data_IF_542750147143
#
_entry.id   IF_542750147143
#
_cell.length_a   1.000
_cell.length_b   1.000
_cell.length_c   1.000
_cell.angle_alpha   90.00
_cell.angle_beta   90.00
_cell.angle_gamma   90.00
#
_symmetry.space_group_name_H-M   'P 1'
#
loop_
_entity.id
_entity.type
_entity.pdbx_description
1 polymer ?
#
# COMPACT_ATOMS: atom_id res chain seq x y z
N UNK A 1 15.64 -25.98 -11.79
CA UNK A 1 14.57 -24.74 -10.96
C UNK A 1 14.31 -25.18 -9.70
N UNK A 2 13.99 -23.88 -8.62
CA UNK A 2 13.88 -24.20 -7.38
C UNK A 2 12.23 -24.80 -7.01
N UNK A 3 12.47 -25.67 -6.30
CA UNK A 3 10.88 -26.72 -5.98
C UNK A 3 9.87 -26.36 -5.26
N UNK A 4 8.78 -25.43 -5.87
CA UNK A 4 8.15 -24.85 -4.13
C UNK A 4 6.46 -25.69 -4.82
N UNK A 5 6.13 -25.89 -3.45
CA UNK A 5 4.49 -26.47 -3.12
C UNK A 5 4.33 -25.29 -2.46
N UNK A 6 2.90 -24.99 -3.50
CA UNK A 6 1.83 -24.17 -3.45
C UNK A 6 0.33 -24.76 -2.11
N UNK A 7 0.53 -24.29 -1.02
CA UNK A 7 -0.45 -24.86 -0.34
C UNK A 7 -1.73 -23.94 0.62
N UNK A 8 -2.80 -24.18 0.76
CA UNK A 8 -4.19 -23.84 1.73
C UNK A 8 -4.92 -24.94 2.23
N UNK A 9 -4.66 -24.18 3.44
CA UNK A 9 -5.89 -24.81 4.13
C UNK A 9 -7.02 -24.61 4.61
N UNK A 10 -8.07 -25.83 4.64
CA UNK A 10 -9.89 -25.26 5.35
C UNK A 10 -9.46 -25.82 6.76
N UNK A 11 -9.72 -25.22 7.66
CA UNK A 11 -9.59 -24.99 9.17
C UNK A 11 -10.98 -24.95 9.93
N UNK A 12 -11.59 -25.46 10.04
CA UNK A 12 -12.83 -25.62 11.07
C UNK A 12 -12.98 -25.04 12.57
N UNK A 13 -13.39 -23.74 12.06
CA UNK A 13 -13.58 -22.42 12.86
C UNK A 13 -13.85 -22.28 14.56
N UNK A 14 -14.36 -23.41 14.81
CA UNK A 14 -14.69 -23.61 16.68
C UNK A 14 -13.35 -25.01 17.05
N UNK A 15 -13.52 -25.63 16.39
CA UNK A 15 -12.16 -26.81 16.54
C UNK A 15 -10.71 -26.52 16.40
N UNK A 16 -10.31 -25.47 15.69
CA UNK A 16 -9.42 -24.94 14.95
C UNK A 16 -8.61 -26.63 14.34
N UNK A 17 -9.05 -27.44 14.25
CA UNK A 17 -8.99 -28.87 13.28
C UNK A 17 -8.52 -28.37 11.46
N UNK A 18 -7.94 -28.92 11.00
CA UNK A 18 -7.69 -28.95 9.60
C UNK A 18 -8.99 -29.82 9.30
N UNK A 19 -9.38 -29.99 8.51
CA UNK A 19 -10.40 -30.28 7.33
C UNK A 19 -9.80 -31.11 6.64
N UNK A 20 -9.20 -30.10 5.62
CA UNK A 20 -8.67 -30.29 4.73
C UNK A 20 -7.81 -29.46 4.08
N UNK A 21 -6.77 -30.00 3.60
CA UNK A 21 -5.60 -29.46 2.42
C UNK A 21 -5.30 -29.64 1.37
N UNK A 22 -5.06 -28.30 0.69
CA UNK A 22 -4.89 -28.60 -0.89
C UNK A 22 -3.34 -28.25 -1.06
N UNK A 23 -2.77 -28.78 -2.12
CA UNK A 23 -1.35 -28.83 -2.66
C UNK A 23 -1.12 -29.08 -4.23
N UNK A 24 -0.27 -27.93 -4.70
CA UNK A 24 0.09 -28.18 -5.99
C UNK A 24 1.37 -27.63 -6.29
N UNK A 25 2.25 -28.13 -6.28
CA UNK A 25 3.60 -28.52 -7.00
C UNK A 25 3.88 -27.70 -7.79
N UNK A 26 4.99 -27.35 -8.38
CA UNK A 26 5.48 -26.99 -9.68
C UNK A 26 5.70 -27.59 -10.60
N UNK A 27 5.73 -29.18 -10.70
CA UNK A 27 5.61 -30.27 -11.53
C UNK A 27 4.18 -30.76 -11.90
N UNK A 28 3.17 -29.53 -11.12
CA UNK A 28 1.81 -30.06 -11.69
C UNK A 28 0.99 -31.13 -10.75
N UNK A 29 2.28 -32.06 -9.70
CA UNK A 29 1.86 -33.06 -9.11
C UNK A 29 0.69 -31.86 -7.90
N UNK A 30 -0.63 -32.79 -7.73
CA UNK A 30 -1.32 -32.33 -6.15
C UNK A 30 -1.81 -33.20 -5.40
N UNK A 31 -2.26 -32.60 -4.49
CA UNK A 31 -2.58 -32.96 -3.20
C UNK A 31 -4.04 -32.54 -2.51
N UNK A 32 -4.90 -33.12 -2.41
CA UNK A 32 -6.02 -32.89 -1.73
C UNK A 32 -6.75 -34.00 -1.10
N UNK A 33 -6.15 -33.53 0.59
CA UNK A 33 -6.97 -34.58 1.75
C UNK A 33 -6.56 -34.06 2.89
N UNK A 34 -7.33 -34.41 4.15
CA UNK A 34 -6.68 -33.67 5.73
C UNK A 34 -5.72 -34.72 6.30
N UNK A 35 -4.94 -35.96 5.21
CA UNK A 35 -4.18 -36.50 5.90
C UNK A 35 -2.25 -35.88 5.96
N UNK A 36 -2.30 -35.90 7.37
CA UNK A 36 -1.20 -34.93 7.35
C UNK A 36 0.02 -35.34 7.17
N UNK A 37 -0.05 -37.09 7.28
CA UNK A 37 1.20 -37.92 7.23
C UNK A 37 1.45 -37.68 5.17
N UNK A 38 0.52 -37.93 4.74
CA UNK A 38 0.45 -38.09 3.26
C UNK A 38 0.85 -36.50 2.93
N UNK A 39 0.58 -35.84 3.16
CA UNK A 39 0.53 -34.15 2.94
C UNK A 39 2.30 -34.15 3.15
N UNK A 40 2.46 -34.37 4.50
CA UNK A 40 4.56 -33.93 4.74
C UNK A 40 4.88 -34.64 3.68
N UNK A 41 4.41 -36.21 3.23
CA UNK A 41 5.30 -36.96 2.22
C UNK A 41 5.60 -35.89 0.44
N UNK A 42 3.92 -35.76 0.03
CA UNK A 42 3.74 -34.75 -0.73
C UNK A 42 4.78 -33.63 -0.29
N UNK A 43 4.77 -33.09 0.38
CA UNK A 43 6.09 -31.92 0.28
C UNK A 43 7.36 -32.10 0.31
N UNK A 44 8.20 -33.61 0.23
CA UNK A 44 9.59 -33.90 0.78
C UNK A 44 10.53 -33.62 -0.46
N UNK A 45 9.94 -33.29 -1.76
CA UNK A 45 10.27 -33.01 -3.17
C UNK A 45 10.44 -31.30 -3.29
N UNK A 46 9.89 -30.75 -2.43
CA UNK A 46 9.79 -28.92 -2.43
C UNK A 46 10.65 -28.62 -1.50
N UNK A 47 11.61 -27.46 -1.69
CA UNK A 47 12.59 -26.83 -1.05
C UNK A 47 12.41 -25.29 -0.51
N UNK A 48 10.83 -24.92 -1.19
CA UNK A 48 10.39 -23.97 -0.83
C UNK A 48 8.41 -24.18 -0.31
N UNK A 49 7.65 -23.66 0.16
CA UNK A 49 6.40 -23.30 0.22
C UNK A 49 5.88 -22.03 0.38
N UNK A 50 4.66 -21.78 -0.46
CA UNK A 50 4.15 -21.03 -1.33
C UNK A 50 3.02 -21.10 -0.61
N UNK A 51 1.87 -19.48 -0.24
CA UNK A 51 0.54 -19.67 -0.41
C UNK A 51 -0.08 -17.90 -0.18
N UNK A 52 -1.33 -18.05 0.17
CA UNK A 52 -1.57 -16.85 0.71
C UNK A 52 -1.93 -16.25 2.21
N UNK A 53 -1.56 -15.18 2.57
CA UNK A 53 -2.10 -15.37 3.75
C UNK A 53 -0.86 -16.79 4.73
N UNK A 54 -0.54 -17.07 4.70
CA UNK A 54 -0.04 -18.46 4.83
C UNK A 54 0.43 -18.56 6.30
N UNK A 55 1.25 -17.25 6.30
CA UNK A 55 2.14 -17.35 7.61
C UNK A 55 1.38 -16.73 8.76
N UNK A 56 0.51 -16.40 8.70
CA UNK A 56 -0.86 -15.80 10.05
C UNK A 56 -1.36 -16.82 9.98
N UNK A 57 -1.77 -17.66 8.79
CA UNK A 57 -2.77 -18.28 8.73
C UNK A 57 -2.73 -20.05 8.70
N UNK A 58 -1.96 -20.34 7.80
CA UNK A 58 -2.15 -21.97 7.97
C UNK A 58 -0.56 -22.54 8.61
N UNK A 59 0.61 -21.72 8.64
CA UNK A 59 1.76 -22.44 9.68
C UNK A 59 1.59 -22.82 10.55
N UNK A 60 0.27 -22.26 11.59
CA UNK A 60 0.08 -22.95 13.18
C UNK A 60 -0.72 -24.27 12.87
N UNK A 61 -1.18 -24.78 11.90
CA UNK A 61 -1.46 -26.13 11.86
C UNK A 61 -0.94 -26.90 11.08
N UNK A 62 -0.19 -26.57 9.88
CA UNK A 62 0.64 -27.91 9.56
C UNK A 62 2.38 -27.04 9.21
N UNK A 63 2.75 -26.17 10.00
CA UNK A 63 4.20 -25.47 9.95
C UNK A 63 4.95 -26.85 10.64
N UNK A 64 4.34 -28.03 11.37
CA UNK A 64 5.32 -29.15 11.76
C UNK A 64 5.46 -30.22 10.45
N UNK A 65 4.11 -30.25 10.42
CA UNK A 65 4.50 -31.31 8.39
C UNK A 65 5.61 -30.55 7.49
N UNK A 66 5.36 -29.09 7.40
CA UNK A 66 6.76 -28.41 6.55
C UNK A 66 7.80 -28.87 7.11
N UNK A 67 8.19 -28.65 8.63
CA UNK A 67 9.84 -29.04 8.80
C UNK A 67 9.86 -30.32 9.10
N UNK A 68 9.12 -31.37 8.81
CA UNK A 68 9.14 -33.03 8.86
C UNK A 68 9.20 -33.25 7.76
N UNK A 69 8.58 -32.53 6.24
CA UNK A 69 9.09 -32.79 5.49
C UNK A 69 10.69 -32.17 4.76
N UNK A 70 11.73 -31.19 5.34
CA UNK A 70 12.56 -31.09 5.63
C UNK A 70 12.89 -29.71 5.12
N UNK A 71 11.54 -29.10 5.34
CA UNK A 71 11.72 -27.25 4.67
C UNK A 71 11.97 -26.89 6.01
N UNK A 72 12.78 -25.14 5.93
CA UNK A 72 12.88 -24.39 6.54
C UNK A 72 11.80 -23.66 6.39
N UNK A 73 11.17 -22.76 7.71
CA UNK A 73 10.36 -21.87 7.87
C UNK A 73 10.95 -20.43 7.20
N UNK A 74 11.96 -20.75 7.52
CA UNK A 74 12.32 -19.80 6.34
C UNK A 74 12.31 -19.65 5.06
N UNK A 75 11.77 -20.72 4.46
CA UNK A 75 11.49 -20.62 3.14
C UNK A 75 9.94 -20.93 2.55
N UNK A 76 9.13 -20.49 3.53
CA UNK A 76 7.61 -20.11 3.08
C UNK A 76 7.76 -18.06 2.85
N UNK A 77 6.84 -18.62 1.68
CA UNK A 77 6.41 -17.09 1.19
C UNK A 77 5.18 -17.19 0.94
N UNK A 78 4.70 -15.86 1.17
CA UNK A 78 3.26 -15.28 1.35
C UNK A 78 3.09 -14.19 0.14
N UNK A 79 2.18 -15.17 -0.39
CA UNK A 79 1.93 -13.64 -1.88
C UNK A 79 1.14 -12.66 -1.62
N UNK A 80 0.09 -13.09 -0.32
CA UNK A 80 -0.81 -11.85 0.74
C UNK A 80 -0.04 -10.60 0.82
N UNK A 81 1.40 -10.76 1.10
CA UNK A 81 2.27 -9.44 1.57
C UNK A 81 3.27 -8.76 0.32
N UNK A 82 3.28 -9.85 -1.12
CA UNK A 82 4.11 -8.87 -1.61
C UNK A 82 3.23 -8.30 -3.26
N UNK A 83 2.14 -8.63 -2.82
CA UNK A 83 1.03 -8.20 -3.52
C UNK A 83 0.62 -6.47 -3.62
N UNK A 84 0.43 -6.22 -2.35
CA UNK A 84 0.41 -4.24 -2.54
C UNK A 84 1.81 -3.89 -3.03
N UNK A 85 2.77 -4.61 -3.23
CA UNK A 85 4.30 -3.78 -3.40
C UNK A 85 4.41 -3.91 -5.07
N UNK A 86 4.05 -5.07 -5.65
CA UNK A 86 4.04 -5.51 -6.93
C UNK A 86 2.38 -4.87 -7.67
N UNK A 87 1.48 -5.27 -7.03
CA UNK A 87 0.11 -4.66 -7.56
C UNK A 87 -0.38 -3.19 -6.95
N UNK A 88 0.32 -2.26 -6.55
CA UNK A 88 -0.39 -0.99 -5.87
C UNK A 88 -1.43 -0.45 -5.91
N UNK A 89 -1.78 -0.56 -7.65
CA UNK A 89 -2.96 -0.02 -8.37
C UNK A 89 -4.41 -0.67 -7.93
N UNK A 90 -4.00 -2.22 -7.55
CA UNK A 90 -5.41 -3.26 -6.95
C UNK A 90 -6.34 -2.37 -5.72
N UNK A 91 -7.65 -2.29 -5.81
CA UNK A 91 -7.71 -1.73 -4.82
C UNK A 91 -8.37 -3.09 -3.74
N UNK A 92 -8.13 -4.31 -4.24
CA UNK A 92 -8.07 -5.66 -3.37
C UNK A 92 -6.68 -6.11 -3.82
N UNK A 93 -6.93 -7.16 -2.72
CA UNK A 93 -5.78 -8.32 -2.52
C UNK A 93 -5.55 -9.39 -1.85
N UNK A 94 -7.18 -9.98 -1.80
CA UNK A 94 -7.44 -11.24 -1.83
C UNK A 94 -7.74 -11.69 -3.36
N UNK A 95 -7.01 -13.50 -2.90
CA UNK A 95 -7.46 -14.20 -4.09
C UNK A 95 -8.66 -13.87 -4.94
N UNK A 96 -8.71 -13.77 -6.34
CA UNK A 96 -9.83 -13.52 -7.00
C UNK A 96 -10.54 -14.97 -6.91
N UNK A 97 -11.64 -14.87 -6.69
CA UNK A 97 -12.50 -16.51 -6.67
C UNK A 97 -13.43 -16.18 -8.03
N UNK A 98 -13.22 -16.64 -8.96
CA UNK A 98 -14.04 -16.63 -10.09
C UNK A 98 -15.30 -16.94 -10.05
N UNK A 99 -15.63 -18.03 -9.24
CA UNK A 99 -17.05 -18.82 -8.96
C UNK A 99 -18.04 -17.97 -8.79
N UNK A 100 -18.28 -16.69 -9.01
CA UNK A 100 -19.43 -16.03 -9.11
C UNK A 100 -20.91 -16.79 -9.89
N UNK A 101 -20.57 -17.47 -10.78
CA UNK A 101 -20.98 -18.43 -11.80
C UNK A 101 -21.86 -19.90 -11.35
N UNK A 102 -21.39 -20.36 -10.13
CA UNK A 102 -21.38 -21.61 -9.52
C UNK A 102 -21.41 -21.38 -8.16
N UNK A 103 -22.10 -21.21 -7.82
CA UNK A 103 -23.18 -21.02 -5.86
C UNK A 103 -22.46 -22.48 -5.49
N UNK A 104 -21.86 -23.48 -6.15
CA UNK A 104 -21.93 -25.14 -5.32
C UNK A 104 -20.54 -25.86 -5.06
N UNK A 105 -19.64 -25.42 -5.85
CA UNK A 105 -18.38 -25.50 -4.85
C UNK A 105 -17.81 -25.00 -3.73
N UNK A 106 -18.42 -25.37 -3.20
CA UNK A 106 -17.60 -25.09 -1.54
C UNK A 106 -16.22 -24.79 -1.84
N UNK A 107 -15.83 -23.95 -0.72
CA UNK A 107 -13.91 -24.07 -0.72
C UNK A 107 -13.11 -24.89 -0.82
N UNK A 108 -12.75 -24.69 -1.42
CA UNK A 108 -12.00 -25.80 -2.13
C UNK A 108 -10.36 -25.38 -1.83
N UNK A 109 -9.69 -26.23 -1.04
CA UNK A 109 -8.39 -25.62 -0.81
C UNK A 109 -7.18 -25.88 -1.54
N UNK A 110 -7.48 -26.96 -2.29
CA UNK A 110 -6.81 -27.35 -3.84
C UNK A 110 -7.24 -26.50 -4.42
N UNK A 111 -7.98 -25.67 -5.49
CA UNK A 111 -8.28 -24.58 -5.96
C UNK A 111 -7.60 -22.95 -5.19
N UNK A 112 -8.02 -22.90 -4.19
CA UNK A 112 -7.11 -21.69 -3.35
C UNK A 112 -5.68 -22.06 -3.46
N UNK A 113 -5.19 -23.06 -3.87
CA UNK A 113 -3.68 -23.67 -4.23
C UNK A 113 -3.17 -22.97 -5.37
N UNK A 114 -3.89 -23.59 -6.84
CA UNK A 114 -3.86 -23.07 -8.03
C UNK A 114 -3.70 -21.39 -8.03
N UNK A 115 -4.91 -21.08 -7.43
CA UNK A 115 -5.06 -19.69 -7.69
C UNK A 115 -3.94 -18.85 -6.76
N UNK A 116 -2.85 -19.64 -5.56
CA UNK A 116 -2.00 -18.60 -5.18
C UNK A 116 -0.64 -18.99 -5.95
N UNK A 117 -0.66 -19.87 -6.74
CA UNK A 117 0.46 -20.64 -8.01
C UNK A 117 0.49 -19.34 -8.70
N UNK A 118 -0.68 -19.30 -9.21
CA UNK A 118 -0.86 -18.15 -10.52
C UNK A 118 -0.71 -16.84 -9.96
N UNK A 119 -0.91 -16.34 -8.99
CA UNK A 119 -0.76 -15.13 -8.46
C UNK A 119 0.15 -15.02 -8.20
N UNK A 120 1.24 -16.03 -7.64
CA UNK A 120 2.77 -16.10 -7.42
C UNK A 120 4.06 -16.02 -8.81
N UNK A 121 3.22 -16.68 -9.67
CA UNK A 121 3.67 -16.27 -11.03
C UNK A 121 3.33 -14.74 -11.27
N UNK A 122 2.10 -14.20 -11.46
CA UNK A 122 2.25 -13.03 -12.23
C UNK A 122 3.57 -12.38 -10.69
N UNK A 123 3.34 -12.44 -9.59
CA UNK A 123 4.43 -11.16 -8.52
C UNK A 123 5.51 -11.67 -9.37
N UNK A 124 6.11 -12.41 -9.73
CA UNK A 124 7.19 -13.14 -9.63
C UNK A 124 7.64 -11.86 -11.51
N UNK A 125 6.70 -12.24 -12.27
CA UNK A 125 6.92 -11.33 -13.33
C UNK A 125 6.56 -9.78 -13.51
N UNK A 126 5.77 -9.73 -12.23
CA UNK A 126 5.53 -7.89 -11.76
C UNK A 126 7.47 -7.52 -11.43
N UNK A 127 7.68 -7.94 -10.16
CA UNK A 127 9.18 -8.29 -10.08
C UNK A 127 10.32 -7.87 -10.95
N UNK A 128 10.48 -8.90 -12.07
CA UNK A 128 11.17 -8.86 -13.13
C UNK A 128 10.75 -7.98 -14.11
N UNK A 129 9.29 -7.37 -14.21
CA UNK A 129 9.48 -6.10 -14.91
C UNK A 129 9.96 -4.84 -14.53
N UNK A 130 10.15 -4.70 -13.07
CA UNK A 130 10.62 -3.70 -12.37
C UNK A 130 11.83 -3.01 -12.84
N UNK A 131 12.10 -1.92 -12.74
CA UNK A 131 13.21 -1.33 -13.19
C UNK A 131 14.18 -1.63 -12.09
N UNK A 132 15.68 -1.25 -12.71
CA UNK A 132 16.75 -1.74 -11.62
C UNK A 132 16.63 -1.14 -10.26
N UNK A 133 16.66 0.37 -9.72
CA UNK A 133 16.10 1.54 -9.01
C UNK A 133 15.19 0.45 -7.92
N UNK A 134 13.99 0.04 -8.32
CA UNK A 134 12.59 -0.82 -7.85
C UNK A 134 13.26 -1.73 -6.84
N UNK A 135 14.06 -2.56 -7.45
CA UNK A 135 14.25 -4.07 -7.47
C UNK A 135 15.45 -4.03 -6.23
N UNK A 136 16.11 -2.67 -6.48
CA UNK A 136 17.45 -2.47 -5.73
C UNK A 136 16.68 -1.57 -4.31
N UNK A 137 15.73 -1.31 -4.24
CA UNK A 137 15.02 -0.71 -3.07
C UNK A 137 14.54 -1.58 -2.52
N UNK A 138 13.40 -2.48 -3.35
CA UNK A 138 12.76 -3.86 -2.61
C UNK A 138 13.65 -4.34 -2.36
N UNK A 139 14.52 -4.75 -2.26
CA UNK A 139 15.60 -5.94 -1.65
C UNK A 139 16.19 -5.17 -0.43
N UNK A 140 16.93 -4.22 -0.66
CA UNK A 140 17.35 -3.69 0.76
C UNK A 140 16.30 -3.27 1.74
N UNK A 141 15.31 -2.71 1.56
CA UNK A 141 14.32 -2.58 2.51
C UNK A 141 13.99 -4.53 3.02
N UNK A 142 13.59 -4.84 2.42
CA UNK A 142 12.68 -6.24 2.72
C UNK A 142 13.60 -7.54 2.55
N UNK A 143 14.71 -8.07 1.92
CA UNK A 143 15.08 -9.05 2.12
C UNK A 143 15.73 -9.89 3.73
N UNK A 144 15.75 -8.90 4.38
CA UNK A 144 16.05 -9.43 6.37
C UNK A 144 14.54 -9.43 6.78
N UNK A 145 13.28 -8.89 6.19
CA UNK A 145 11.69 -9.01 6.95
C UNK A 145 11.72 -10.70 6.71
N UNK A 146 10.44 -10.90 7.78
CA UNK A 146 10.29 -12.05 8.19
C UNK A 146 9.35 -12.61 6.61
N UNK A 147 8.39 -11.49 6.36
CA UNK A 147 7.28 -11.68 5.58
C UNK A 147 7.87 -12.05 4.29
N UNK A 148 9.12 -11.37 3.78
CA UNK A 148 9.88 -11.39 2.56
C UNK A 148 10.84 -11.46 2.41
N UNK A 149 11.75 -11.99 3.14
CA UNK A 149 13.08 -12.74 2.73
C UNK A 149 12.81 -14.39 2.13
N UNK A 150 11.79 -14.97 1.85
CA UNK A 150 11.49 -15.99 1.37
C UNK A 150 11.66 -15.74 -0.18
N UNK A 151 10.85 -14.89 -0.35
CA UNK A 151 10.58 -14.12 -2.01
C UNK A 151 12.03 -14.02 -2.51
N UNK A 152 12.73 -13.04 -1.58
CA UNK A 152 14.41 -12.96 -2.29
C UNK A 152 15.22 -13.92 -2.16
N UNK A 153 15.51 -14.83 -0.83
CA UNK A 153 15.72 -16.05 -1.22
C UNK A 153 15.77 -17.20 -2.78
N UNK A 154 14.05 -17.00 -2.40
CA UNK A 154 13.78 -18.06 -3.58
C UNK A 154 14.09 -17.33 -5.44
N UNK A 155 13.94 -15.71 -5.53
CA UNK A 155 14.56 -15.47 -6.60
C UNK A 155 16.17 -15.18 -6.75
N UNK A 156 16.96 -15.27 -5.46
CA UNK A 156 17.89 -15.25 -5.67
C UNK A 156 18.92 -14.09 -6.00
N UNK A 157 18.22 -13.13 -6.14
CA UNK A 157 18.39 -11.32 -6.40
C UNK A 157 19.69 -11.31 -5.59
N UNK A 158 21.11 -10.92 -6.51
CA UNK A 158 21.89 -10.19 -5.88
C UNK A 158 21.67 -9.09 -6.38
N UNK A 159 22.22 -7.78 -5.91
CA UNK A 159 22.51 -6.57 -6.50
C UNK A 159 23.92 -5.79 -6.57
N UNK A 160 24.36 -5.72 -7.56
CA UNK A 160 26.00 -5.13 -6.89
C UNK A 160 25.87 -3.98 -5.43
N UNK A 161 27.01 -3.58 -5.38
CA UNK A 161 26.91 -2.38 -4.05
C UNK A 161 26.26 -1.19 -4.55
N UNK A 162 25.14 -0.70 -3.95
CA UNK A 162 24.65 0.63 -4.18
C UNK A 162 24.40 1.24 -2.97
N UNK A 163 24.19 2.78 -3.09
CA UNK A 163 23.60 3.76 -1.75
C UNK A 163 22.23 3.40 -1.84
N UNK A 164 21.52 3.01 -0.98
CA UNK A 164 19.78 2.96 -0.50
C UNK A 164 19.34 4.42 -0.89
N UNK A 165 20.11 5.37 -0.38
CA UNK A 165 19.37 6.68 0.31
C UNK A 165 19.39 7.15 -1.53
N UNK A 166 20.41 7.76 -2.10
CA UNK A 166 20.52 7.98 -3.28
C UNK A 166 19.64 7.30 -4.50
N UNK A 167 19.71 6.26 -4.32
CA UNK A 167 18.40 5.30 -5.34
C UNK A 167 17.16 5.84 -5.14
N UNK A 168 16.63 5.81 -3.54
CA UNK A 168 15.33 6.36 -3.71
C UNK A 168 15.38 7.84 -3.90
N UNK A 169 16.40 8.67 -3.45
CA UNK A 169 15.89 10.04 -3.75
C UNK A 169 16.02 10.43 -5.28
N UNK A 170 17.15 9.65 -6.08
CA UNK A 170 17.15 9.95 -8.01
C UNK A 170 16.23 9.02 -7.87
N UNK A 171 15.24 8.00 -7.77
CA UNK A 171 13.84 7.41 -8.15
C UNK A 171 12.77 8.59 -8.20
N UNK A 172 12.79 8.96 -7.02
CA UNK A 172 11.40 9.12 -6.64
C UNK A 172 11.65 11.37 -6.47
N UNK A 173 12.46 11.66 -7.07
CA UNK A 173 13.07 13.16 -7.56
C UNK A 173 11.37 13.80 -8.01
N UNK A 174 11.23 14.59 -7.11
CA UNK A 174 10.17 15.95 -7.26
C UNK A 174 8.77 15.06 -6.83
N UNK A 175 8.68 13.63 -6.54
CA UNK A 175 8.13 13.36 -5.90
C UNK A 175 7.35 12.84 -4.23
N UNK A 176 8.53 13.16 -3.93
CA UNK A 176 8.67 12.94 -2.32
C UNK A 176 9.94 14.20 -1.90
N UNK A 177 9.58 14.74 -0.60
CA UNK A 177 9.97 15.95 0.25
C UNK A 177 11.39 15.56 0.05
N UNK A 178 12.35 16.49 -0.72
CA UNK A 178 13.59 16.41 -1.02
C UNK A 178 14.44 16.54 0.46
N UNK A 179 13.96 17.09 1.07
CA UNK A 179 14.60 16.97 2.45
C UNK A 179 14.38 15.92 3.92
N UNK A 180 13.79 14.82 3.23
CA UNK A 180 13.41 14.04 3.87
C UNK A 180 14.64 13.17 4.65
N UNK A 181 14.73 12.66 6.13
CA UNK A 181 15.64 12.06 6.51
C UNK A 181 15.34 10.45 6.32
N UNK A 182 15.39 10.27 4.80
CA UNK A 182 15.30 8.79 4.25
C UNK A 182 16.12 7.86 5.13
N UNK A 183 17.38 7.87 6.01
CA UNK A 183 18.27 7.94 6.71
C UNK A 183 17.70 6.43 7.53
N UNK A 184 17.12 7.84 8.52
CA UNK A 184 16.17 7.06 9.77
C UNK A 184 14.77 6.24 9.00
N UNK A 185 14.33 6.66 8.07
CA UNK A 185 13.21 5.60 7.41
C UNK A 185 13.33 4.44 7.20
N UNK A 186 14.64 4.32 6.68
CA UNK A 186 15.45 3.25 5.75
C UNK A 186 15.60 1.88 7.19
N UNK A 187 15.90 2.77 8.12
CA UNK A 187 16.47 1.84 9.55
C UNK A 187 15.43 1.63 10.67
N UNK A 188 14.17 2.45 10.69
CA UNK A 188 13.41 2.23 11.74
C UNK A 188 12.00 1.90 10.75
N UNK A 189 11.57 2.08 9.60
CA UNK A 189 10.31 1.60 9.08
C UNK A 189 10.56 1.51 7.25
N UNK A 190 11.52 -0.37 7.71
CA UNK A 190 11.81 -0.47 5.90
C UNK A 190 10.96 -0.57 5.08
N UNK A 191 9.71 -1.45 5.77
CA UNK A 191 8.76 -2.34 5.62
C UNK A 191 7.31 -1.10 4.92
N UNK A 192 7.31 -0.46 5.70
CA UNK A 192 6.12 1.01 5.46
C UNK A 192 6.92 1.56 4.65
N UNK A 193 8.49 2.25 4.44
CA UNK A 193 8.63 2.66 3.35
C UNK A 193 8.82 1.93 2.19
N UNK A 194 8.24 0.55 2.10
CA UNK A 194 8.64 0.02 0.56
C UNK A 194 7.18 0.03 0.53
N UNK A 195 6.11 -0.18 0.70
CA UNK A 195 4.56 -0.01 0.71
C UNK A 195 4.54 1.55 0.60
N UNK A 196 4.83 2.42 1.25
CA UNK A 196 4.51 3.98 0.48
C UNK A 196 5.25 4.29 -0.29
N UNK A 197 6.21 3.86 -0.72
CA UNK A 197 6.98 3.69 -1.94
C UNK A 197 6.40 3.30 -3.15
N UNK A 198 5.82 1.93 -3.01
CA UNK A 198 4.86 1.22 -4.02
C UNK A 198 3.88 2.05 -4.24
N UNK A 199 3.07 2.51 -3.56
CA UNK A 199 2.08 3.54 -3.65
C UNK A 199 2.25 4.39 -4.74
N UNK A 200 3.42 5.52 -4.17
CA UNK A 200 3.78 6.64 -5.03
C UNK A 200 4.20 6.66 -6.42
N UNK A 201 4.83 5.39 -6.52
CA UNK A 201 5.46 4.44 -7.98
C UNK A 201 4.21 4.33 -8.49
N UNK A 202 3.45 3.56 -8.49
CA UNK A 202 1.83 3.13 -8.90
C UNK A 202 1.78 4.42 -10.04
N UNK A 203 1.49 5.43 -9.73
CA UNK A 203 1.00 6.83 -10.34
C UNK A 203 -0.35 6.66 -10.45
N UNK A 204 -1.35 6.30 -9.52
CA UNK A 204 -2.75 5.85 -9.31
C UNK A 204 -3.33 6.17 -8.97
N UNK A 205 -4.57 7.58 -9.28
CA UNK A 205 -5.49 7.52 -8.33
C UNK A 205 -6.35 6.97 -7.39
N UNK A 206 -6.36 5.72 -8.19
CA UNK A 206 -7.49 4.47 -7.40
C UNK A 206 -6.08 3.74 -6.26
N UNK A 207 -4.93 4.10 -6.17
CA UNK A 207 -4.33 3.22 -5.64
C UNK A 207 -4.18 3.76 -3.85
N UNK A 208 -4.90 2.58 -3.20
CA UNK A 208 -4.92 2.83 -1.82
C UNK A 208 -4.85 2.31 -1.02
N UNK A 209 -3.72 2.19 0.34
CA UNK A 209 -3.44 1.28 1.26
C UNK A 209 -4.42 0.68 1.81
N UNK A 210 -3.91 -0.79 1.35
CA UNK A 210 -5.03 -2.15 2.09
C UNK A 210 -5.09 -1.45 3.34
N UNK A 211 -6.40 -2.15 3.56
CA UNK A 211 -6.81 -1.76 5.18
C UNK A 211 -5.88 -2.80 6.02
N UNK A 212 -5.94 -3.61 5.75
CA UNK A 212 -4.87 -5.09 6.83
C UNK A 212 -3.17 -4.63 6.73
N UNK A 213 -3.06 -3.80 5.69
CA UNK A 213 -1.57 -3.26 5.78
C UNK A 213 -1.71 -2.38 6.82
N UNK A 214 -2.50 -1.14 6.41
CA UNK A 214 -2.60 -0.42 7.53
C UNK A 214 -2.34 -0.74 8.92
N UNK A 215 -3.40 -2.26 9.36
CA UNK A 215 -3.50 -2.50 10.26
C UNK A 215 -2.33 -3.49 10.87
N UNK A 216 -1.75 -4.09 10.08
CA UNK A 216 -0.35 -4.69 10.37
C UNK A 216 0.76 -3.98 10.34
N UNK A 217 0.76 -2.60 9.90
CA UNK A 217 1.84 -1.57 9.41
C UNK A 217 1.24 -0.19 10.04
N UNK A 218 1.25 0.01 10.63
CA UNK A 218 0.44 1.64 10.96
C UNK A 218 0.92 2.48 10.91
N UNK A 219 2.53 2.26 10.61
CA UNK A 219 3.54 3.68 10.32
C UNK A 219 3.53 4.01 8.95
N UNK A 220 2.82 2.95 7.80
CA UNK A 220 2.71 3.39 6.43
C UNK A 220 2.59 4.64 6.25
N UNK A 221 0.82 5.24 7.62
CA UNK A 221 0.50 6.65 6.97
C UNK A 221 1.35 7.98 7.90
N UNK A 222 1.93 7.28 8.66
CA UNK A 222 2.83 8.32 8.84
C UNK A 222 4.33 8.47 8.04
N UNK A 223 4.94 7.47 7.43
CA UNK A 223 5.51 7.08 6.62
C UNK A 223 5.13 8.09 5.36
N UNK A 224 4.33 8.13 4.67
CA UNK A 224 2.98 8.72 3.60
C UNK A 224 3.65 10.27 4.33
N UNK A 225 2.77 10.38 5.26
CA UNK A 225 2.84 11.99 5.97
C UNK A 225 4.30 12.53 5.83
N UNK A 226 5.06 12.06 6.43
CA UNK A 226 6.77 12.49 5.97
C UNK A 226 7.50 12.54 4.93
N UNK A 227 7.09 11.95 3.88
CA UNK A 227 7.02 11.59 2.96
C UNK A 227 6.64 13.44 1.49
N UNK A 228 5.24 13.17 1.72
CA UNK A 228 4.62 14.12 1.02
C UNK A 228 3.67 15.00 1.42
N UNK A 229 3.43 14.82 3.06
CA UNK A 229 2.49 15.85 3.39
C UNK A 229 2.90 16.83 4.75
N UNK A 230 4.16 16.64 4.93
CA UNK A 230 5.32 17.40 5.66
C UNK A 230 6.05 18.30 4.44
N UNK A 231 5.46 19.62 4.27
CA UNK A 231 6.26 20.51 4.05
C UNK A 231 7.68 21.00 4.54
N UNK A 232 8.62 20.70 4.04
CA UNK A 232 9.93 21.24 4.65
C UNK A 232 10.32 22.87 4.68
N UNK A 233 10.90 23.27 5.81
CA UNK A 233 11.17 24.68 5.98
C UNK A 233 12.25 25.29 5.02
N UNK A 234 12.90 24.69 4.16
CA UNK A 234 13.74 25.47 2.96
C UNK A 234 13.20 25.25 1.93
N UNK A 235 11.84 24.61 1.87
CA UNK A 235 11.61 24.36 0.68
C UNK A 235 12.47 23.46 -0.56
N UNK A 236 11.91 22.50 -1.09
CA UNK A 236 12.61 21.74 -2.17
C UNK A 236 11.71 21.26 -3.55
N UNK A 237 11.97 21.02 -4.94
CA UNK A 237 11.15 20.51 -5.61
C UNK A 237 10.01 20.36 -5.51
N UNK A 238 9.73 18.87 -4.87
CA UNK A 238 8.59 18.58 -4.56
C UNK A 238 7.55 19.62 -3.59
N UNK A 239 8.40 19.66 -2.21
CA UNK A 239 7.03 20.57 -2.14
C UNK A 239 6.79 22.05 -2.32
N UNK A 240 7.70 22.21 -3.26
CA UNK A 240 7.28 24.02 -4.23
C UNK A 240 6.56 23.85 -5.09
N UNK A 241 6.11 22.49 -5.71
CA UNK A 241 5.43 22.27 -6.68
C UNK A 241 3.99 21.47 -6.16
N UNK A 242 4.07 20.94 -5.34
CA UNK A 242 2.94 20.08 -4.54
C UNK A 242 2.42 20.87 -3.52
N UNK A 243 2.86 21.82 -2.80
CA UNK A 243 2.16 22.72 -1.76
C UNK A 243 2.08 23.76 -1.49
N UNK A 244 3.13 24.35 -2.67
CA UNK A 244 2.30 26.24 -3.19
C UNK A 244 1.12 26.27 -3.34
N UNK A 245 0.69 27.23 -2.27
CA UNK A 245 -0.45 27.13 -2.49
C UNK A 245 -1.21 28.13 -3.26
N UNK A 246 -0.13 29.03 -4.12
CA UNK A 246 -1.05 30.21 -4.93
C UNK A 246 -1.07 28.96 -6.04
N UNK A 247 -0.22 28.03 -6.88
CA UNK A 247 -0.41 27.09 -7.32
C UNK A 247 -1.85 26.57 -7.50
N UNK A 248 -1.57 25.49 -6.25
CA UNK A 248 -3.21 25.35 -5.92
C UNK A 248 -4.26 26.28 -6.18
N UNK A 249 -4.53 27.67 -5.73
CA UNK A 249 -5.44 28.34 -6.09
C UNK A 249 -5.69 28.13 -7.32
N UNK A 250 -4.96 28.41 -8.03
CA UNK A 250 -4.83 28.84 -9.73
C UNK A 250 -5.32 27.54 -9.78
N UNK A 251 -4.73 26.46 -9.87
CA UNK A 251 -5.15 25.13 -10.41
C UNK A 251 -6.93 24.41 -10.16
N UNK A 252 -6.71 24.63 -8.87
CA UNK A 252 -8.51 24.37 -8.70
C UNK A 252 -9.73 25.65 -8.74
N UNK A 253 -9.30 26.65 -8.66
CA UNK A 253 -10.36 27.76 -8.56
C UNK A 253 -10.27 28.74 -9.92
N UNK A 254 -8.88 28.62 -10.60
CA UNK A 254 -8.29 29.76 -11.70
C UNK A 254 -8.14 31.21 -10.85
N UNK A 255 -8.59 31.53 -10.02
CA UNK A 255 -7.96 32.65 -9.26
C UNK A 255 -6.21 33.12 -9.51
N UNK A 256 -6.05 34.47 -9.42
CA UNK A 256 -4.34 34.56 -9.49
C UNK A 256 -3.95 34.83 -7.71
N UNK A 257 -4.91 35.17 -6.77
CA UNK A 257 -4.61 36.12 -5.74
C UNK A 257 -6.07 35.88 -4.99
N UNK A 258 -5.29 35.74 -3.58
CA UNK A 258 -5.89 35.08 -2.38
C UNK A 258 -6.87 37.03 -2.48
N UNK A 259 -8.10 36.70 -1.80
CA UNK A 259 -8.73 37.71 -0.83
C UNK A 259 -8.14 38.32 0.06
N UNK A 260 -8.17 39.88 0.06
CA UNK A 260 -7.32 40.68 1.37
C UNK A 260 -8.51 41.24 2.20
N UNK A 261 -8.56 41.65 3.30
CA UNK A 261 -9.76 41.80 4.15
C UNK A 261 -8.96 42.88 4.91
N UNK A 262 -9.35 44.19 4.68
CA UNK A 262 -9.00 45.63 5.40
C UNK A 262 -7.36 45.53 5.04
N UNK A 263 -6.34 45.01 3.91
CA UNK A 263 -5.53 45.38 3.84
C UNK A 263 -4.55 43.90 4.35
N UNK A 264 -5.59 42.58 5.08
CA UNK A 264 -4.87 42.06 5.56
C UNK A 264 -5.26 40.21 4.78
N UNK A 265 -3.88 39.63 4.70
CA UNK A 265 -4.12 38.60 3.61
C UNK A 265 -4.63 37.35 4.44
N UNK A 266 -5.24 37.49 5.08
CA UNK A 266 -6.38 36.78 6.02
C UNK A 266 -6.11 35.08 5.26
N UNK A 267 -6.91 35.35 4.50
CA UNK A 267 -7.40 33.80 3.58
C UNK A 267 -6.05 32.88 2.67
N UNK A 268 -4.99 34.24 2.63
CA UNK A 268 -3.70 33.34 2.33
C UNK A 268 -3.08 32.59 3.39
N UNK A 269 -3.26 33.52 4.84
CA UNK A 269 -2.64 32.98 5.86
C UNK A 269 -3.31 32.01 6.63
N UNK A 270 -4.28 31.71 6.36
CA UNK A 270 -5.47 30.15 7.38
C UNK A 270 -4.91 29.55 5.90
N UNK A 271 -4.69 29.45 4.62
CA UNK A 271 -4.26 28.31 3.82
C UNK A 271 -3.21 28.01 3.88
N UNK A 272 -2.03 28.92 4.32
CA UNK A 272 -0.94 28.83 4.30
C UNK A 272 -0.74 27.85 5.72
N UNK A 273 -1.34 28.40 6.61
CA UNK A 273 -1.00 27.62 7.74
C UNK A 273 -1.73 26.43 8.21
N UNK A 274 -3.04 26.08 7.20
CA UNK A 274 -3.54 24.45 7.11
C UNK A 274 -2.82 23.70 6.43
N UNK A 275 -1.87 23.95 5.53
CA UNK A 275 -0.75 23.54 4.38
C UNK A 275 0.24 23.16 5.66
N UNK A 276 0.76 24.10 6.39
CA UNK A 276 1.53 24.17 6.92
C UNK A 276 1.51 22.89 8.47
N UNK A 277 0.21 22.38 8.29
CA UNK A 277 -0.24 21.21 9.29
C UNK A 277 -0.44 22.21 10.80
N UNK A 278 -0.42 23.22 10.76
CA UNK A 278 -0.68 24.18 11.83
C UNK A 278 -1.95 24.44 12.67
N UNK A 279 -2.33 24.02 13.57
CA UNK A 279 -3.55 24.57 14.63
C UNK A 279 -3.81 25.96 14.21
N UNK A 280 -5.20 25.83 13.72
CA UNK A 280 -4.97 27.15 13.77
C UNK A 280 -6.99 27.59 14.16
N UNK A 281 -7.18 29.02 14.48
CA UNK A 281 -8.24 29.60 14.20
C UNK A 281 -8.26 30.91 13.41
N UNK A 282 -9.68 30.84 12.93
CA UNK A 282 -9.49 31.62 11.41
C UNK A 282 -10.99 32.26 11.48
N UNK A 283 -11.14 33.45 12.06
CA UNK A 283 -12.47 34.28 12.04
C UNK A 283 -12.76 35.01 10.72
N UNK A 284 -13.67 34.84 10.18
CA UNK A 284 -13.92 35.47 8.81
C UNK A 284 -15.73 36.31 8.75
N UNK A 285 -15.38 37.56 7.94
CA UNK A 285 -16.25 37.85 7.99
C UNK A 285 -17.63 37.13 6.77
N UNK A 286 -18.88 37.25 6.99
CA UNK A 286 -19.66 36.48 5.53
C UNK A 286 -18.86 37.38 4.41
N UNK A 287 -19.12 36.23 3.49
CA UNK A 287 -18.44 36.45 1.93
C UNK A 287 -16.69 36.86 2.28
N UNK A 288 -16.55 36.37 3.25
CA UNK A 288 -15.05 36.12 3.20
C UNK A 288 -14.27 35.59 2.69
N UNK A 289 -14.79 34.67 2.08
CA UNK A 289 -14.10 33.42 1.32
C UNK A 289 -13.68 32.15 2.15
N UNK A 290 -14.13 32.10 3.60
CA UNK A 290 -13.70 31.34 4.64
C UNK A 290 -13.80 29.91 4.05
N UNK A 291 -14.60 29.57 2.96
CA UNK A 291 -14.51 27.90 2.27
C UNK A 291 -13.26 27.60 1.65
N UNK A 292 -12.43 28.89 0.73
CA UNK A 292 -11.35 28.52 0.52
C UNK A 292 -10.09 28.29 1.67
N UNK A 293 -10.05 28.60 2.65
CA UNK A 293 -9.82 27.85 3.82
C UNK A 293 -8.89 26.59 4.15
N UNK A 294 -10.25 25.46 3.36
CA UNK A 294 -10.07 23.92 4.19
C UNK A 294 -10.40 23.65 3.01
N UNK A 295 -10.89 24.28 1.60
CA UNK A 295 -10.97 23.39 0.43
C UNK A 295 -9.82 23.27 -0.51
N UNK A 296 -8.91 24.37 -0.32
CA UNK A 296 -7.64 24.25 -0.98
C UNK A 296 -7.04 23.36 -0.56
N UNK A 297 -5.80 23.55 1.13
CA UNK A 297 -5.74 22.19 1.54
C UNK A 297 -6.27 21.04 1.35
N UNK A 298 -7.88 21.05 1.15
CA UNK A 298 -8.21 19.57 1.65
C UNK A 298 -7.97 18.96 -0.25
N UNK A 299 -7.61 19.66 -1.42
CA UNK A 299 -7.65 19.09 -2.10
C UNK A 299 -6.59 19.18 -2.98
N UNK A 300 -5.53 19.77 -2.39
CA UNK A 300 -3.39 19.38 -2.31
C UNK A 300 -3.55 17.96 -1.52
N UNK A 301 -4.52 17.62 -0.60
CA UNK A 301 -3.95 16.57 0.45
C UNK A 301 -4.39 15.65 -0.31
N UNK A 302 -5.80 15.31 -0.93
CA UNK A 302 -6.30 14.46 -1.95
C UNK A 302 -5.88 14.15 -2.92
N UNK A 303 -5.08 15.51 -3.52
CA UNK A 303 -3.86 15.15 -4.70
C UNK A 303 -2.92 14.57 -4.02
N UNK A 304 -2.17 14.70 -3.17
CA UNK A 304 -0.91 14.45 -2.86
C UNK A 304 -0.53 13.23 -2.09
N UNK A 305 -1.71 12.32 -1.38
CA UNK A 305 -1.92 11.10 -0.89
C UNK A 305 -2.75 10.93 -0.32
N UNK A 306 -3.89 11.39 -1.05
CA UNK A 306 -5.36 10.62 -1.18
C UNK A 306 -5.89 10.58 0.36
N UNK A 307 -5.27 11.98 0.53
CA UNK A 307 -5.76 12.13 2.15
C UNK A 307 -7.54 12.41 2.32
N UNK A 308 -7.91 11.58 2.96
CA UNK A 308 -9.59 12.25 3.33
C UNK A 308 -9.32 13.35 4.74
N UNK A 309 -9.96 14.60 4.27
CA UNK A 309 -10.32 15.90 4.83
C UNK A 309 -12.15 16.05 5.43
N UNK A 310 -12.17 15.82 6.25
CA UNK A 310 -13.48 15.87 6.92
C UNK A 310 -13.54 17.64 7.40
N UNK A 311 -15.15 17.46 6.99
CA UNK A 311 -15.55 19.17 7.07
C UNK A 311 -16.72 19.22 7.79
N UNK A 312 -16.93 19.73 8.98
CA UNK A 312 -17.91 19.44 9.91
C UNK A 312 -18.36 21.04 9.46
N UNK A 313 -19.53 21.47 9.40
CA UNK A 313 -20.60 22.40 9.27
C UNK A 313 -22.08 22.13 9.64
N UNK A 314 -22.27 23.28 10.30
CA UNK A 314 -23.44 23.29 10.88
C UNK A 314 -24.99 23.10 10.12
N UNK A 315 -25.09 23.40 8.97
CA UNK A 315 -26.25 23.40 8.41
C UNK A 315 -26.00 22.52 7.05
N UNK A 316 -27.11 21.95 6.56
CA UNK A 316 -27.10 20.55 5.58
C UNK A 316 -27.04 21.63 4.24
N UNK A 317 -27.77 22.71 3.83
CA UNK A 317 -27.90 23.48 3.03
C UNK A 317 -26.70 24.05 2.34
N UNK A 318 -25.92 24.76 3.46
CA UNK A 318 -24.62 25.14 3.12
C UNK A 318 -23.67 23.94 2.93
N UNK A 319 -24.14 22.36 3.54
CA UNK A 319 -22.86 21.65 2.59
C UNK A 319 -23.17 21.23 1.38
N UNK A 320 -24.47 21.20 0.95
CA UNK A 320 -25.12 20.87 -0.45
C UNK A 320 -24.41 22.03 -1.10
N UNK A 321 -24.94 23.44 -0.78
CA UNK A 321 -24.28 24.99 -2.09
C UNK A 321 -22.43 24.25 -2.12
N UNK A 322 -22.13 24.12 -1.05
CA UNK A 322 -20.19 23.45 -1.30
C UNK A 322 -20.19 22.60 -1.92
N UNK A 323 -20.84 21.34 -1.97
CA UNK A 323 -20.86 20.22 -2.99
C UNK A 323 -21.20 20.83 -4.72
N UNK A 324 -22.16 21.12 -4.74
CA UNK A 324 -22.62 21.87 -6.10
C UNK A 324 -21.82 22.82 -6.11
N UNK A 325 -20.99 23.78 -5.95
CA UNK A 325 -20.47 24.92 -6.03
C UNK A 325 -18.59 23.97 -6.47
N UNK A 326 -18.54 23.24 -6.05
CA UNK A 326 -17.34 22.11 -6.58
C UNK A 326 -17.13 21.72 -7.49
N UNK A 327 -18.61 20.45 -7.83
CA UNK A 327 -18.75 19.92 -8.78
C UNK A 327 -19.13 21.07 -10.37
N UNK A 328 -19.71 21.86 -10.17
CA UNK A 328 -19.80 22.78 -11.19
C UNK A 328 -18.48 23.72 -11.66
N UNK A 329 -17.15 23.37 -10.71
CA UNK A 329 -15.72 23.84 -10.84
C UNK A 329 -15.32 22.46 -11.75
N UNK A 330 -15.80 21.18 -11.89
CA UNK A 330 -15.22 19.92 -11.98
C UNK A 330 -14.65 18.89 -11.26
N UNK A 331 -14.92 19.04 -9.90
CA UNK A 331 -14.47 18.44 -8.67
C UNK A 331 -15.65 17.66 -8.42
N UNK A 332 -15.74 16.86 -8.47
CA UNK A 332 -16.92 15.54 -8.31
C UNK A 332 -16.51 14.33 -7.23
N UNK A 333 -15.27 14.75 -6.59
CA UNK A 333 -15.18 14.40 -4.98
C UNK A 333 -15.36 14.19 -3.86
N UNK A 334 -15.69 15.56 -3.63
CA UNK A 334 -16.66 16.28 -2.36
C UNK A 334 -18.12 15.52 -2.61
N UNK A 335 -18.39 14.64 -1.50
CA UNK A 335 -19.69 14.56 -0.99
C UNK A 335 -20.14 14.72 0.32
N UNK A 336 -21.40 14.83 0.30
CA UNK A 336 -22.25 15.69 1.68
C UNK A 336 -22.39 14.41 2.47
#
# INVERSE_FOLDING_TARGET
>A
MKRVAFIDTEIQPKTEKVLDIGGIRGDSSTFHSANIGAFTAFLRESSFVCGHNIINHDLKYIGNAIRDAGISESNVIDTLYLSPLLFPARPYHALVKDDKLQSEERNNPLNDSIKAKELFIDELDAFHRLGQDMKNIYYKLLKDQTYFQAFFRFIGYQPESFNIERTIRDKFKGQICGNTNLLKLISVHPVELAYSLALIHADSRYSITPPWVLRNYPAVEKVMFILKSNPCLTGCVYCNESWDIHKGLKRFFGFDKYRSYDGEPLQEKAVKAAVDNKSLLAIFPTGGGKSLTFQIPALMSGEAVKGLTVIISPLQSLMKDQVDNLEDSGITEAVT
#
